data_IF_198807262034
#
_entry.id   IF_198807262034
#
_cell.length_a   1.000
_cell.length_b   1.000
_cell.length_c   1.000
_cell.angle_alpha   90.00
_cell.angle_beta   90.00
_cell.angle_gamma   90.00
#
_symmetry.space_group_name_H-M   'P 1'
#
loop_
_entity.id
_entity.type
_entity.pdbx_description
1 polymer ?
#
# COMPACT_ATOMS: atom_id res chain seq x y z
N UNK A 1 -68.27 -28.78 72.37
CA UNK A 1 -69.58 -29.06 72.98
C UNK A 1 -69.80 -30.37 73.74
N UNK A 2 -70.10 -30.07 75.07
CA UNK A 2 -70.28 -31.69 75.62
C UNK A 2 -71.89 -31.19 76.50
N UNK A 3 -72.54 -31.70 76.19
CA UNK A 3 -73.93 -31.80 76.60
C UNK A 3 -74.52 -33.35 77.52
N UNK A 4 -74.75 -32.51 78.69
CA UNK A 4 -74.86 -34.02 79.63
C UNK A 4 -76.82 -34.44 79.39
N UNK A 5 -77.62 -35.23 79.85
CA UNK A 5 -78.94 -35.79 79.51
C UNK A 5 -80.19 -35.14 79.75
N UNK A 6 -79.93 -33.83 80.94
CA UNK A 6 -80.70 -32.93 81.05
C UNK A 6 -80.79 -31.50 80.33
N UNK A 7 -79.46 -31.83 79.05
CA UNK A 7 -80.04 -30.78 78.29
C UNK A 7 -78.67 -29.24 78.59
N UNK A 8 -78.10 -29.70 79.76
CA UNK A 8 -76.83 -28.69 80.18
C UNK A 8 -75.69 -28.91 79.31
N UNK A 9 -75.18 -27.65 78.81
CA UNK A 9 -73.68 -28.12 77.99
C UNK A 9 -72.52 -27.03 78.14
N UNK A 10 -71.69 -27.43 78.04
CA UNK A 10 -70.37 -26.49 78.39
C UNK A 10 -69.73 -26.73 76.90
N UNK A 11 -68.77 -25.87 76.68
CA UNK A 11 -67.63 -25.68 75.50
C UNK A 11 -66.72 -25.59 75.83
N UNK A 12 -65.30 -26.47 75.10
CA UNK A 12 -63.92 -26.17 75.28
C UNK A 12 -63.93 -25.38 73.75
N UNK A 13 -62.95 -24.87 74.02
CA UNK A 13 -62.30 -24.12 72.56
C UNK A 13 -60.55 -24.60 72.72
N UNK A 14 -60.51 -24.96 71.54
CA UNK A 14 -59.22 -25.48 71.07
C UNK A 14 -58.61 -24.17 70.12
N UNK A 15 -57.43 -23.43 70.16
CA UNK A 15 -57.03 -22.75 69.58
C UNK A 15 -55.59 -23.65 68.69
N UNK A 16 -55.82 -23.43 66.90
CA UNK A 16 -54.46 -23.94 66.59
C UNK A 16 -54.00 -22.95 65.78
N UNK A 17 -52.76 -22.48 66.34
CA UNK A 17 -51.86 -21.36 65.73
C UNK A 17 -51.08 -22.39 64.43
N UNK A 18 -50.92 -21.41 62.96
CA UNK A 18 -50.63 -22.11 62.09
C UNK A 18 -49.86 -20.80 62.14
N UNK A 19 -48.36 -21.23 61.79
CA UNK A 19 -47.13 -20.07 61.63
C UNK A 19 -46.34 -20.85 60.51
N UNK A 20 -46.08 -20.24 59.34
CA UNK A 20 -45.09 -20.64 58.47
C UNK A 20 -44.07 -20.00 58.70
N UNK A 21 -42.96 -20.94 58.98
CA UNK A 21 -41.41 -20.06 59.08
C UNK A 21 -40.59 -20.76 58.56
N UNK A 22 -41.10 -21.21 57.38
CA UNK A 22 -39.74 -21.96 56.17
C UNK A 22 -39.68 -20.78 54.59
N UNK A 23 -38.72 -20.19 54.57
CA UNK A 23 -38.25 -19.69 53.40
C UNK A 23 -38.69 -20.58 51.85
N UNK A 24 -39.51 -20.04 51.45
CA UNK A 24 -39.42 -20.64 49.84
C UNK A 24 -38.19 -21.40 48.74
N UNK A 25 -37.97 -22.16 48.44
CA UNK A 25 -37.01 -22.55 47.62
C UNK A 25 -37.09 -21.90 46.05
N UNK A 26 -35.90 -21.26 46.00
CA UNK A 26 -35.86 -20.60 44.63
C UNK A 26 -34.29 -20.91 44.12
N UNK A 27 -34.99 -21.42 43.10
CA UNK A 27 -33.38 -21.59 41.62
C UNK A 27 -33.02 -20.46 40.62
N UNK A 28 -32.49 -19.53 40.09
CA UNK A 28 -31.96 -18.70 38.97
C UNK A 28 -32.13 -19.63 37.96
N UNK A 29 -32.62 -18.70 36.79
CA UNK A 29 -32.54 -19.26 35.63
C UNK A 29 -30.98 -19.61 34.92
N UNK A 30 -31.06 -20.27 33.89
CA UNK A 30 -29.41 -20.17 33.50
C UNK A 30 -28.81 -19.31 33.55
N UNK A 31 -27.21 -19.26 33.58
CA UNK A 31 -26.48 -18.08 33.33
C UNK A 31 -26.51 -17.91 32.08
N UNK A 32 -26.74 -16.62 31.70
CA UNK A 32 -26.37 -16.06 30.12
C UNK A 32 -24.84 -16.05 29.57
N UNK A 33 -24.71 -16.33 28.43
CA UNK A 33 -23.30 -16.05 27.91
C UNK A 33 -23.58 -15.53 26.72
N UNK A 34 -22.30 -15.59 25.59
CA UNK A 34 -22.43 -15.35 24.11
C UNK A 34 -22.71 -13.53 23.86
N UNK A 35 -22.92 -12.66 24.80
CA UNK A 35 -23.38 -11.68 24.86
C UNK A 35 -21.98 -10.73 24.28
N UNK A 36 -21.94 -9.80 23.24
CA UNK A 36 -21.06 -9.47 22.66
C UNK A 36 -20.81 -8.29 22.84
N UNK A 37 -22.28 -6.83 23.41
CA UNK A 37 -21.98 -5.65 23.38
C UNK A 37 -23.01 -5.30 24.57
N UNK A 38 -22.68 -4.27 25.80
CA UNK A 38 -23.30 -3.87 27.09
C UNK A 38 -24.47 -3.80 26.74
N UNK A 39 -24.82 -3.13 25.46
CA UNK A 39 -26.59 -2.89 25.22
C UNK A 39 -27.53 -4.40 24.50
N UNK A 40 -26.77 -5.51 24.73
CA UNK A 40 -27.44 -7.10 24.11
C UNK A 40 -27.52 -7.68 25.96
N UNK A 41 -27.13 -7.10 27.04
CA UNK A 41 -27.78 -7.57 28.45
C UNK A 41 -29.07 -7.30 28.79
N UNK A 42 -29.60 -8.75 28.77
CA UNK A 42 -31.62 -8.70 29.12
C UNK A 42 -31.47 -7.25 30.22
N UNK A 43 -33.09 -7.10 29.94
CA UNK A 43 -33.35 -6.22 31.08
C UNK A 43 -33.72 -7.68 32.27
N UNK A 44 -33.94 -7.13 33.81
CA UNK A 44 -33.84 -7.91 34.78
C UNK A 44 -35.61 -8.17 34.89
N UNK A 45 -35.86 -9.38 35.06
CA UNK A 45 -36.86 -10.22 35.44
C UNK A 45 -38.17 -9.55 36.36
N UNK A 46 -39.22 -9.15 35.85
CA UNK A 46 -39.87 -8.13 36.56
C UNK A 46 -40.69 -8.51 37.71
N UNK A 47 -41.16 -9.91 37.50
CA UNK A 47 -42.39 -10.84 38.06
C UNK A 47 -41.46 -12.16 38.02
N UNK A 48 -42.50 -13.06 38.97
CA UNK A 48 -42.27 -14.87 38.91
C UNK A 48 -42.59 -15.05 37.74
N UNK A 49 -42.91 -14.74 37.28
CA UNK A 49 -43.88 -15.48 35.80
C UNK A 49 -43.02 -15.43 34.86
N UNK A 50 -42.22 -14.04 34.87
CA UNK A 50 -41.16 -14.04 33.83
C UNK A 50 -39.53 -14.71 33.74
N UNK A 51 -39.60 -14.34 35.53
CA UNK A 51 -38.57 -15.40 36.20
C UNK A 51 -38.59 -16.79 35.72
N UNK A 52 -39.71 -17.40 35.95
CA UNK A 52 -40.04 -19.02 35.78
C UNK A 52 -40.04 -19.35 34.22
N UNK A 53 -40.67 -18.20 33.47
CA UNK A 53 -40.01 -18.35 31.68
C UNK A 53 -39.45 -18.77 31.50
N UNK A 54 -38.08 -17.80 32.35
CA UNK A 54 -36.15 -17.83 31.77
C UNK A 54 -36.02 -19.41 32.56
N UNK A 55 -36.75 -20.24 32.67
CA UNK A 55 -36.09 -21.20 33.55
C UNK A 55 -35.49 -21.47 34.65
N UNK A 56 -36.29 -20.37 36.00
CA UNK A 56 -36.00 -20.07 37.21
C UNK A 56 -37.38 -21.17 37.66
N UNK A 57 -37.10 -21.34 39.44
CA UNK A 57 -37.86 -22.10 39.82
C UNK A 57 -38.23 -22.08 41.04
N UNK A 58 -39.24 -21.01 41.77
CA UNK A 58 -39.62 -21.35 42.69
C UNK A 58 -41.10 -22.21 43.60
N UNK A 59 -40.77 -22.65 44.50
CA UNK A 59 -41.89 -23.58 45.26
C UNK A 59 -41.74 -23.20 47.00
N UNK A 60 -42.88 -23.43 47.45
CA UNK A 60 -43.06 -23.70 49.01
C UNK A 60 -43.93 -24.46 49.26
N UNK A 61 -43.91 -24.36 50.27
CA UNK A 61 -44.33 -25.46 51.42
C UNK A 61 -46.13 -25.32 52.07
N UNK A 62 -45.76 -23.88 51.77
CA UNK A 62 -47.45 -23.42 52.31
C UNK A 62 -47.96 -22.73 51.21
N UNK A 63 -49.09 -23.05 50.60
CA UNK A 63 -50.37 -22.55 49.49
C UNK A 63 -49.77 -20.69 49.50
N UNK A 64 -49.34 -20.60 48.65
CA UNK A 64 -49.90 -18.54 48.72
C UNK A 64 -48.83 -18.53 47.39
N UNK A 65 -48.93 -16.93 47.38
CA UNK A 65 -48.21 -16.21 46.01
C UNK A 65 -46.89 -15.93 46.47
N UNK A 66 -46.22 -16.47 45.86
CA UNK A 66 -44.32 -16.24 46.20
C UNK A 66 -44.23 -14.69 44.76
N UNK A 67 -43.77 -14.20 45.58
CA UNK A 67 -43.23 -12.62 44.65
C UNK A 67 -41.86 -12.62 44.93
N UNK A 68 -41.14 -12.48 43.21
CA UNK A 68 -39.91 -13.02 42.83
C UNK A 68 -39.84 -11.45 42.94
N UNK A 69 -38.49 -10.71 43.23
CA UNK A 69 -37.78 -9.01 42.35
C UNK A 69 -36.64 -9.44 42.47
N UNK A 70 -36.14 -8.92 41.97
CA UNK A 70 -34.53 -8.02 41.82
C UNK A 70 -34.18 -7.50 42.81
N UNK A 71 -33.13 -7.93 43.81
CA UNK A 71 -32.95 -6.92 45.27
C UNK A 71 -31.34 -6.71 45.38
N UNK A 72 -30.72 -7.14 44.20
CA UNK A 72 -29.45 -6.76 43.95
C UNK A 72 -28.59 -7.06 42.93
N UNK A 73 -27.96 -6.24 41.95
CA UNK A 73 -27.04 -6.09 40.57
C UNK A 73 -25.69 -5.43 40.94
N UNK A 74 -24.33 -6.79 40.65
CA UNK A 74 -23.15 -5.99 41.11
C UNK A 74 -22.90 -6.22 39.34
N UNK A 75 -22.27 -5.10 38.80
CA UNK A 75 -20.92 -5.63 37.63
C UNK A 75 -19.70 -5.41 38.00
N UNK A 76 -19.24 -6.69 37.44
CA UNK A 76 -17.16 -6.58 37.85
C UNK A 76 -17.02 -6.29 36.91
N UNK A 77 -16.36 -5.42 36.54
CA UNK A 77 -15.64 -4.98 35.26
C UNK A 77 -14.43 -5.99 34.62
N UNK A 78 -14.39 -6.15 32.96
CA UNK A 78 -13.42 -6.51 32.73
C UNK A 78 -12.63 -5.55 31.97
N UNK A 79 -11.91 -5.96 31.09
CA UNK A 79 -10.77 -5.25 30.02
C UNK A 79 -10.91 -3.84 29.38
N UNK A 80 -12.27 -3.93 28.86
CA UNK A 80 -13.16 -3.00 28.53
C UNK A 80 -14.71 -2.56 28.72
N UNK A 81 -15.34 -1.54 27.77
CA UNK A 81 -17.01 -1.44 28.59
C UNK A 81 -17.77 -2.55 28.19
N UNK A 82 -17.33 -3.21 27.22
CA UNK A 82 -17.59 -4.10 26.20
C UNK A 82 -17.62 -5.41 26.96
N UNK A 83 -17.18 -5.45 28.04
CA UNK A 83 -16.47 -6.92 28.93
C UNK A 83 -17.01 -6.64 30.27
N UNK A 84 -17.70 -6.99 30.91
CA UNK A 84 -18.05 -7.49 32.31
C UNK A 84 -18.76 -8.32 32.71
N UNK A 85 -19.34 -8.63 33.97
CA UNK A 85 -20.17 -9.66 34.51
C UNK A 85 -21.00 -9.28 35.14
N UNK A 86 -22.16 -9.65 34.86
CA UNK A 86 -23.35 -8.74 35.80
C UNK A 86 -23.88 -9.76 36.94
N UNK A 87 -23.81 -9.89 38.01
CA UNK A 87 -24.26 -10.51 38.87
C UNK A 87 -25.91 -10.40 39.52
N UNK A 88 -27.06 -10.62 39.17
CA UNK A 88 -28.27 -9.60 39.59
C UNK A 88 -28.65 -11.54 40.70
N UNK A 89 -29.02 -11.02 42.00
CA UNK A 89 -30.00 -11.59 42.72
C UNK A 89 -31.23 -11.28 42.87
N UNK A 90 -31.67 -12.28 42.85
CA UNK A 90 -33.21 -12.39 42.92
C UNK A 90 -33.91 -13.28 44.16
N UNK A 91 -35.07 -12.03 44.57
CA UNK A 91 -35.29 -12.61 46.16
C UNK A 91 -36.83 -13.36 46.06
N UNK A 92 -36.86 -14.67 46.35
CA UNK A 92 -38.66 -15.15 46.72
C UNK A 92 -39.00 -14.65 47.96
N UNK A 93 -40.19 -14.02 48.05
CA UNK A 93 -40.70 -14.46 49.39
C UNK A 93 -42.23 -14.34 49.07
N UNK A 94 -42.66 -14.97 50.62
CA UNK A 94 -43.69 -15.90 50.63
C UNK A 94 -45.13 -15.24 51.22
N UNK A 95 -46.09 -15.55 51.32
CA UNK A 95 -47.24 -14.35 52.38
C UNK A 95 -46.63 -14.21 53.69
N UNK A 96 -46.36 -15.28 53.98
CA UNK A 96 -45.61 -14.73 55.67
C UNK A 96 -44.36 -14.19 55.81
N UNK A 97 -43.81 -13.17 54.76
CA UNK A 97 -42.75 -12.56 54.36
C UNK A 97 -41.53 -13.56 54.65
N UNK A 98 -41.56 -14.87 54.62
CA UNK A 98 -39.92 -15.57 54.92
C UNK A 98 -39.37 -15.59 53.37
N UNK A 99 -38.19 -15.60 53.36
CA UNK A 99 -37.31 -15.22 51.55
C UNK A 99 -35.99 -16.29 51.99
N UNK A 100 -35.88 -16.07 50.62
CA UNK A 100 -34.82 -17.08 50.64
C UNK A 100 -34.16 -16.10 48.96
N UNK A 101 -32.84 -16.39 48.28
CA UNK A 101 -32.13 -15.75 47.49
C UNK A 101 -31.14 -16.59 46.51
N UNK A 102 -31.37 -16.20 44.71
CA UNK A 102 -30.28 -16.77 44.53
C UNK A 102 -29.39 -15.98 43.29
N UNK A 103 -28.68 -16.28 43.02
CA UNK A 103 -27.80 -15.12 41.89
C UNK A 103 -28.03 -15.85 40.51
N UNK A 104 -28.08 -15.29 39.50
CA UNK A 104 -27.85 -15.05 37.76
C UNK A 104 -26.48 -15.16 37.22
N UNK A 105 -26.18 -15.01 36.62
CA UNK A 105 -24.90 -15.13 36.41
C UNK A 105 -24.87 -14.28 34.69
N UNK A 106 -25.01 -13.03 34.49
CA UNK A 106 -24.63 -12.82 32.87
C UNK A 106 -23.22 -12.28 32.63
N UNK A 107 -22.86 -12.79 31.44
CA UNK A 107 -21.50 -12.38 30.79
C UNK A 107 -21.26 -11.50 29.60
N UNK A 108 -20.78 -10.49 29.39
CA UNK A 108 -20.61 -9.76 28.19
C UNK A 108 -18.90 -9.68 28.18
N UNK A 109 -19.03 -10.19 26.75
CA UNK A 109 -17.47 -9.88 26.56
C UNK A 109 -17.46 -9.76 25.15
N UNK A 110 -17.17 -8.62 24.30
CA UNK A 110 -16.48 -8.71 23.27
C UNK A 110 -15.32 -9.34 22.67
N UNK A 111 -15.82 -10.28 21.56
CA UNK A 111 -14.52 -10.82 20.88
C UNK A 111 -14.61 -11.02 19.33
N UNK A 112 -15.31 -10.11 18.84
CA UNK A 112 -15.59 -9.98 17.33
C UNK A 112 -14.79 -8.87 16.89
N UNK A 113 -13.48 -9.11 16.17
CA UNK A 113 -12.66 -7.66 15.49
C UNK A 113 -13.35 -6.51 14.89
N UNK A 114 -12.75 -5.35 14.69
CA UNK A 114 -13.80 -4.84 13.86
C UNK A 114 -13.19 -5.11 12.42
N UNK A 115 -14.38 -4.79 11.84
CA UNK A 115 -14.02 -4.11 10.16
C UNK A 115 -13.39 -3.47 9.71
N UNK A 116 -12.46 -3.56 8.27
CA UNK A 116 -11.31 -2.61 8.06
C UNK A 116 -11.45 -2.36 7.10
N UNK A 117 -11.50 -1.76 6.11
CA UNK A 117 -11.00 -1.39 4.76
C UNK A 117 -10.24 -0.68 4.45
N UNK A 118 -9.07 -0.66 3.52
CA UNK A 118 -7.52 0.18 3.13
C UNK A 118 -7.97 0.77 2.27
N UNK A 119 -7.42 1.73 2.09
CA UNK A 119 -7.61 2.77 0.96
C UNK A 119 -7.36 2.10 -0.59
N UNK A 120 -7.32 2.44 -1.48
CA UNK A 120 -7.23 1.98 -2.95
C UNK A 120 -5.91 1.89 -3.10
N UNK A 121 -5.51 0.94 -3.96
CA UNK A 121 -4.61 0.00 -4.32
C UNK A 121 -3.67 1.57 -5.43
N UNK A 122 -2.20 1.46 -5.49
CA UNK A 122 -1.41 2.58 -6.23
C UNK A 122 -0.98 1.88 -7.10
N UNK A 123 -0.84 2.81 -8.46
CA UNK A 123 -0.05 2.61 -9.70
C UNK A 123 0.74 4.54 -9.62
N UNK A 124 2.10 4.13 -9.62
CA UNK A 124 2.80 4.95 -9.73
C UNK A 124 3.80 4.93 -10.86
N UNK A 125 4.54 5.80 -11.38
CA UNK A 125 5.49 6.27 -11.91
C UNK A 125 6.72 5.98 -11.18
N UNK A 126 6.67 7.06 -10.38
CA UNK A 126 8.38 7.15 -9.84
C UNK A 126 7.94 7.48 -8.60
N UNK A 127 9.03 6.39 -7.90
CA UNK A 127 9.13 6.88 -6.12
C UNK A 127 8.91 7.92 -5.41
N UNK A 128 9.54 8.80 -6.44
CA UNK A 128 8.65 10.31 -5.22
C UNK A 128 7.26 10.68 -5.23
N UNK A 129 6.52 9.61 -5.97
CA UNK A 129 4.95 9.97 -5.90
C UNK A 129 4.28 9.03 -4.95
N UNK A 130 4.94 8.04 -4.02
CA UNK A 130 4.70 7.21 -3.15
C UNK A 130 4.08 8.08 -1.86
N UNK A 131 3.12 7.97 -1.39
CA UNK A 131 2.18 9.10 -0.56
C UNK A 131 3.11 8.66 0.74
N UNK A 132 3.01 9.22 1.71
CA UNK A 132 2.82 9.05 3.29
C UNK A 132 1.68 8.35 3.47
N UNK A 133 1.77 7.28 4.42
CA UNK A 133 0.66 6.44 5.08
C UNK A 133 -0.15 7.38 5.29
N UNK A 134 -1.44 7.22 5.38
CA UNK A 134 -2.56 7.99 5.63
C UNK A 134 -3.91 7.19 6.40
N UNK A 135 -3.70 7.10 8.19
CA UNK A 135 -4.57 6.46 8.82
C UNK A 135 -6.20 6.97 8.62
N UNK A 136 -6.13 8.15 8.25
CA UNK A 136 -7.79 8.69 8.29
C UNK A 136 -8.52 8.68 7.00
N UNK A 137 -7.83 7.89 6.01
CA UNK A 137 -8.19 6.96 4.77
C UNK A 137 -8.42 5.61 4.74
N UNK A 138 -8.43 5.31 5.90
CA UNK A 138 -9.40 3.65 6.48
C UNK A 138 -10.44 4.03 6.97
N UNK A 139 -11.22 2.35 6.22
CA UNK A 139 -12.49 3.12 7.03
C UNK A 139 -12.66 2.03 7.97
N UNK A 140 -13.17 1.96 8.74
CA UNK A 140 -13.32 0.87 10.66
C UNK A 140 -15.08 1.02 10.94
N UNK A 141 -15.52 0.02 10.79
CA UNK A 141 -16.63 -0.46 12.11
C UNK A 141 -16.58 -1.99 12.76
N UNK A 142 -17.38 -1.35 14.18
CA UNK A 142 -17.52 -2.75 14.82
C UNK A 142 -18.91 -3.13 14.88
N UNK A 143 -19.16 -3.84 15.66
CA UNK A 143 -20.32 -4.71 16.26
C UNK A 143 -20.84 -4.20 17.71
N UNK A 144 -19.99 -3.58 18.63
CA UNK A 144 -20.08 -3.04 19.37
C UNK A 144 -19.50 -1.16 19.68
N UNK A 145 -20.35 -0.60 20.27
CA UNK A 145 -19.87 1.10 20.62
C UNK A 145 -18.28 1.06 21.03
N UNK A 146 -17.57 1.63 20.32
CA UNK A 146 -15.98 1.60 21.07
C UNK A 146 -15.25 2.80 20.23
N UNK A 147 -14.32 3.14 21.27
CA UNK A 147 -12.99 3.50 19.96
C UNK A 147 -12.57 2.51 19.43
N UNK A 148 -12.31 2.86 18.29
CA UNK A 148 -11.23 2.01 17.42
C UNK A 148 -10.55 2.79 16.95
N UNK A 149 -9.13 2.05 17.50
CA UNK A 149 -7.91 2.82 17.06
C UNK A 149 -6.79 1.88 15.97
N UNK A 150 -6.29 3.18 14.50
CA UNK A 150 -5.82 2.36 13.58
C UNK A 150 -4.56 2.70 13.57
N UNK A 151 -3.29 1.55 13.03
CA UNK A 151 -2.27 1.69 13.10
C UNK A 151 -1.85 1.16 11.92
N UNK A 152 -0.36 1.68 11.34
CA UNK A 152 0.19 1.26 10.15
C UNK A 152 1.65 0.44 10.46
N UNK A 153 2.11 -0.54 10.10
CA UNK A 153 3.30 -1.27 9.93
C UNK A 153 4.23 -0.19 9.39
N UNK A 154 5.47 -0.64 9.43
CA UNK A 154 6.48 -0.34 8.30
C UNK A 154 6.16 -0.88 7.30
N UNK A 155 6.27 -0.14 6.00
CA UNK A 155 5.89 -0.47 4.62
C UNK A 155 6.99 -1.92 4.18
N UNK A 156 6.74 -2.67 3.79
CA UNK A 156 7.20 -3.78 2.94
C UNK A 156 7.74 -3.80 1.86
N UNK A 157 9.06 -3.45 1.40
CA UNK A 157 9.38 -3.25 0.12
C UNK A 157 9.71 -4.91 -0.55
N UNK A 158 9.12 -5.13 -1.87
CA UNK A 158 9.40 -6.15 -2.76
C UNK A 158 9.31 -5.82 -4.15
N UNK A 159 10.21 -7.27 -5.01
CA UNK A 159 10.39 -7.04 -6.07
C UNK A 159 10.83 -6.14 -6.61
N UNK A 160 12.24 -5.62 -6.10
CA UNK A 160 13.07 -3.66 -6.23
C UNK A 160 13.56 -5.04 -7.69
N UNK A 161 14.02 -3.66 -8.69
CA UNK A 161 15.23 -4.07 -9.90
C UNK A 161 15.51 -2.88 -10.13
N UNK A 162 15.18 -1.69 -9.62
CA UNK A 162 16.06 -0.31 -9.80
C UNK A 162 14.85 0.51 -8.89
N UNK A 163 15.40 1.75 -8.68
CA UNK A 163 14.87 2.42 -7.54
C UNK A 163 13.88 3.31 -8.02
N UNK A 164 13.09 2.99 -9.60
CA UNK A 164 11.78 3.24 -9.52
C UNK A 164 11.03 2.04 -10.16
N UNK A 165 11.17 0.72 -9.31
CA UNK A 165 10.78 -0.46 -9.58
C UNK A 165 10.52 -1.36 -8.65
N UNK A 166 9.30 -0.89 -8.30
CA UNK A 166 8.91 -2.26 -6.61
C UNK A 166 7.98 -2.26 -5.87
N UNK A 167 7.15 -3.02 -5.47
CA UNK A 167 5.84 -2.86 -4.84
C UNK A 167 5.99 -3.03 -3.49
N UNK A 168 5.49 -1.98 -2.64
CA UNK A 168 5.10 -1.56 -1.43
C UNK A 168 3.96 -2.46 -0.86
N UNK A 169 3.77 -3.18 0.15
CA UNK A 169 3.09 -3.72 0.70
C UNK A 169 2.57 -3.28 2.48
N UNK A 170 1.79 -2.10 2.28
CA UNK A 170 1.19 -1.42 3.56
C UNK A 170 -0.37 -1.93 4.22
N UNK A 171 0.48 -2.39 5.86
CA UNK A 171 -0.69 -3.15 6.67
C UNK A 171 -0.77 -2.22 7.18
N UNK A 172 -2.66 -1.96 7.56
CA UNK A 172 -2.87 -1.32 8.29
C UNK A 172 -3.18 -2.40 9.36
N UNK A 173 -3.55 -1.73 10.82
CA UNK A 173 -4.23 -2.74 11.66
C UNK A 173 -5.61 -1.88 12.53
N UNK A 174 -6.46 -2.33 12.39
CA UNK A 174 -7.70 -1.64 13.28
C UNK A 174 -8.03 -2.64 14.74
N UNK A 175 -7.58 -1.57 15.68
CA UNK A 175 -7.93 -2.22 17.17
C UNK A 175 -9.08 -1.75 17.78
N UNK A 176 -9.97 -2.74 18.33
CA UNK A 176 -11.32 -2.30 19.27
C UNK A 176 -10.65 -1.78 20.42
N UNK A 177 -11.65 -1.32 21.53
CA UNK A 177 -11.56 -0.91 22.78
C UNK A 177 -11.38 -2.07 23.67
N UNK A 178 -11.18 -3.38 23.42
CA UNK A 178 -11.21 -4.73 23.95
C UNK A 178 -9.83 -5.47 23.69
N UNK A 179 -9.69 -5.44 22.29
CA UNK A 179 -8.14 -5.79 21.97
C UNK A 179 -8.38 -6.63 20.87
N UNK A 180 -9.68 -6.98 20.22
CA UNK A 180 -9.93 -7.52 18.84
C UNK A 180 -9.17 -6.85 17.78
N UNK A 181 -8.56 -7.36 16.82
CA UNK A 181 -8.09 -6.70 15.99
C UNK A 181 -7.77 -7.29 14.21
N UNK A 182 -7.84 -6.74 13.51
CA UNK A 182 -8.26 -7.24 12.17
C UNK A 182 -6.98 -6.14 11.20
N UNK A 183 -6.86 -6.63 9.92
CA UNK A 183 -5.61 -5.77 9.10
C UNK A 183 -5.96 -5.91 7.74
N UNK A 184 -5.69 -5.42 7.01
CA UNK A 184 -6.06 -5.08 5.62
C UNK A 184 -4.56 -4.46 5.24
N UNK A 185 -4.35 -4.62 3.36
CA UNK A 185 -3.16 -3.87 3.13
C UNK A 185 -3.24 -3.63 2.27
N UNK A 186 -2.73 -2.30 1.40
CA UNK A 186 -2.94 -1.46 0.69
C UNK A 186 -1.21 -1.69 -0.02
N UNK A 187 -1.91 -2.04 -1.35
CA UNK A 187 -0.65 -2.65 -2.59
C UNK A 187 -0.45 -1.24 -3.36
N UNK A 188 0.86 -0.83 -3.29
CA UNK A 188 1.51 0.58 -4.41
C UNK A 188 2.48 -0.09 -5.40
N UNK A 189 2.60 -0.02 -6.41
CA UNK A 189 3.35 -0.32 -7.39
C UNK A 189 3.55 0.59 -7.89
N UNK A 190 5.34 0.83 -7.97
CA UNK A 190 6.08 1.49 -8.53
C UNK A 190 6.49 1.15 -9.67
N UNK A 191 6.31 1.82 -11.02
CA UNK A 191 6.78 0.84 -12.22
C UNK A 191 6.96 1.98 -13.08
N UNK A 192 8.19 2.54 -13.38
CA UNK A 192 9.03 3.24 -14.45
C UNK A 192 9.55 2.74 -15.84
N UNK A 193 8.51 2.99 -16.84
CA UNK A 193 8.54 2.44 -18.03
C UNK A 193 9.15 3.42 -19.14
N UNK A 194 9.42 4.69 -18.52
CA UNK A 194 8.99 5.89 -19.65
C UNK A 194 10.69 5.90 -19.76
N UNK A 195 10.92 5.87 -21.21
CA UNK A 195 12.31 6.52 -21.35
C UNK A 195 12.91 7.47 -21.26
N UNK A 196 14.23 7.96 -20.78
CA UNK A 196 15.04 9.50 -20.88
C UNK A 196 14.50 10.19 -22.04
N UNK A 197 14.08 11.47 -22.36
CA UNK A 197 14.38 12.39 -23.38
C UNK A 197 15.63 12.83 -23.42
N UNK A 198 15.92 13.04 -24.95
CA UNK A 198 17.60 13.69 -25.12
C UNK A 198 17.20 14.52 -26.08
N UNK A 199 18.80 14.75 -26.55
CA UNK A 199 19.06 15.78 -27.33
C UNK A 199 20.33 15.39 -27.57
N UNK A 200 20.64 15.50 -28.90
CA UNK A 200 21.92 15.05 -29.91
C UNK A 200 22.50 16.53 -29.72
N UNK A 201 24.04 16.04 -30.11
CA UNK A 201 24.80 17.36 -30.43
C UNK A 201 24.20 17.58 -31.50
N UNK A 202 24.73 19.22 -31.79
CA UNK A 202 24.42 19.69 -33.34
C UNK A 202 24.97 18.99 -34.22
N UNK A 203 24.57 18.76 -35.89
CA UNK A 203 25.02 18.23 -37.13
C UNK A 203 26.31 19.14 -37.31
N UNK A 204 27.35 18.03 -37.63
CA UNK A 204 28.62 19.47 -37.94
C UNK A 204 28.68 18.93 -40.22
N UNK A 205 29.27 19.82 -40.35
CA UNK A 205 29.28 20.13 -41.68
C UNK A 205 31.49 20.52 -41.56
N UNK A 206 32.00 19.67 -42.41
CA UNK A 206 33.66 19.74 -42.48
C UNK A 206 33.86 19.19 -43.65
N UNK A 207 35.12 20.30 -44.21
CA UNK A 207 36.15 19.66 -45.71
C UNK A 207 36.90 17.92 -45.24
N UNK A 208 37.50 18.13 -44.14
CA UNK A 208 38.29 17.20 -44.22
C UNK A 208 37.88 16.16 -43.44
N UNK A 209 37.93 14.62 -43.55
CA UNK A 209 37.96 13.71 -42.44
C UNK A 209 38.91 13.27 -41.71
N UNK A 210 39.69 14.55 -41.68
CA UNK A 210 40.89 14.36 -40.42
C UNK A 210 40.18 15.54 -39.16
N UNK A 211 39.10 16.54 -39.42
CA UNK A 211 38.46 17.49 -39.03
C UNK A 211 37.43 16.72 -38.11
N UNK A 212 37.18 15.32 -38.18
CA UNK A 212 35.92 14.37 -37.54
C UNK A 212 36.47 14.70 -36.02
N UNK A 213 35.73 14.83 -35.22
CA UNK A 213 35.88 14.98 -33.55
C UNK A 213 35.50 13.64 -33.22
N UNK A 214 36.39 13.19 -31.86
CA UNK A 214 35.95 11.98 -30.99
C UNK A 214 34.66 11.89 -30.46
N UNK A 215 33.91 11.43 -30.50
CA UNK A 215 32.45 11.55 -30.03
C UNK A 215 32.66 11.56 -28.49
N UNK A 216 31.87 12.65 -28.09
CA UNK A 216 31.64 13.66 -26.60
C UNK A 216 30.22 13.28 -26.32
N UNK A 217 29.59 12.51 -25.56
CA UNK A 217 28.44 12.36 -24.90
C UNK A 217 28.26 13.66 -23.87
N UNK A 218 29.31 14.37 -23.14
CA UNK A 218 29.21 15.01 -22.40
C UNK A 218 28.04 16.67 -23.32
N UNK A 219 28.08 16.58 -24.43
CA UNK A 219 27.74 17.14 -25.24
C UNK A 219 25.84 16.90 -25.55
N UNK A 220 25.60 15.26 -25.21
CA UNK A 220 24.50 15.19 -25.08
C UNK A 220 23.64 15.85 -23.83
N UNK A 221 22.33 16.25 -24.29
CA UNK A 221 21.55 16.67 -23.14
C UNK A 221 20.36 15.68 -22.81
N UNK A 222 20.33 14.68 -21.61
CA UNK A 222 19.50 13.81 -21.34
C UNK A 222 18.72 13.81 -20.01
N UNK A 223 17.77 14.07 -19.81
CA UNK A 223 16.85 13.11 -18.48
C UNK A 223 15.69 12.77 -18.45
N UNK A 224 15.27 12.52 -17.08
CA UNK A 224 14.30 11.73 -16.99
C UNK A 224 13.34 12.11 -16.18
N UNK A 225 11.59 11.53 -16.29
CA UNK A 225 10.85 12.08 -15.41
C UNK A 225 10.50 11.58 -13.49
N UNK A 226 11.70 10.36 -13.82
CA UNK A 226 11.98 10.13 -12.23
C UNK A 226 12.97 10.08 -12.07
N UNK A 227 13.59 10.43 -10.35
CA UNK A 227 15.00 10.60 -9.83
C UNK A 227 15.61 9.30 -10.82
N UNK A 228 17.07 9.67 -10.79
CA UNK A 228 18.07 8.83 -11.09
C UNK A 228 18.55 9.04 -11.92
N UNK A 229 20.06 8.52 -11.87
CA UNK A 229 21.04 8.94 -13.01
C UNK A 229 20.80 8.43 -14.52
N UNK A 230 20.46 9.25 -15.53
CA UNK A 230 20.39 9.07 -17.06
C UNK A 230 22.26 8.75 -17.37
N UNK A 231 22.54 7.90 -17.74
CA UNK A 231 23.83 7.23 -18.11
C UNK A 231 23.63 7.62 -19.96
N UNK A 232 24.19 8.33 -20.24
CA UNK A 232 24.63 8.52 -21.91
C UNK A 232 25.48 7.72 -22.39
N UNK A 233 25.85 6.92 -23.68
CA UNK A 233 26.95 6.21 -24.31
C UNK A 233 26.78 6.41 -25.47
N UNK A 234 27.84 6.28 -26.10
CA UNK A 234 28.41 6.14 -27.51
C UNK A 234 27.98 4.86 -28.32
N UNK A 235 27.12 4.64 -29.13
CA UNK A 235 26.59 3.61 -29.96
C UNK A 235 27.85 3.03 -31.02
N UNK A 236 27.78 4.22 -31.62
CA UNK A 236 29.00 3.48 -32.64
C UNK A 236 28.89 4.89 -33.83
N UNK A 237 29.53 4.51 -35.00
CA UNK A 237 29.41 5.62 -35.91
C UNK A 237 29.23 4.64 -37.22
N UNK A 238 28.48 4.95 -38.22
CA UNK A 238 28.18 4.01 -39.46
C UNK A 238 28.71 5.45 -40.42
N UNK A 239 29.24 4.91 -41.44
CA UNK A 239 29.76 5.61 -42.33
C UNK A 239 28.30 5.94 -43.38
N UNK A 240 28.08 6.68 -44.03
CA UNK A 240 26.68 6.24 -45.86
C UNK A 240 27.34 7.52 -46.54
N UNK A 241 26.99 7.40 -48.20
CA UNK A 241 27.35 7.87 -49.21
C UNK A 241 28.52 8.07 -49.16
N UNK A 242 29.40 7.64 -48.90
CA UNK A 242 31.00 7.89 -49.58
C UNK A 242 31.13 7.39 -50.83
N UNK A 243 31.78 8.74 -51.04
CA UNK A 243 31.91 8.77 -52.55
C UNK A 243 33.97 8.79 -52.46
N UNK A 244 34.30 9.16 -51.90
CA UNK A 244 35.88 9.09 -51.61
C UNK A 244 36.13 9.47 -50.08
N UNK A 245 37.47 9.43 -49.99
CA UNK A 245 37.89 9.18 -48.30
C UNK A 245 37.28 11.06 -48.09
N UNK A 246 37.34 12.10 -48.55
CA UNK A 246 36.93 13.32 -47.45
C UNK A 246 35.27 13.91 -48.47
N UNK A 247 34.50 12.83 -49.13
CA UNK A 247 32.93 12.57 -48.85
C UNK A 247 32.49 11.63 -48.77
N UNK A 248 31.68 11.71 -47.56
CA UNK A 248 30.79 10.80 -46.64
C UNK A 248 30.23 11.69 -45.69
N UNK A 249 29.32 11.44 -45.12
CA UNK A 249 28.69 11.42 -44.07
C UNK A 249 28.72 10.12 -42.68
N UNK A 250 29.13 10.78 -41.45
CA UNK A 250 29.07 9.52 -40.61
C UNK A 250 27.61 9.92 -39.96
N UNK A 251 26.58 8.52 -39.53
CA UNK A 251 25.80 8.98 -38.60
C UNK A 251 26.01 8.18 -37.32
N UNK A 252 26.48 9.14 -36.09
CA UNK A 252 26.87 9.13 -35.00
C UNK A 252 26.09 8.62 -33.81
N UNK A 253 25.28 7.43 -34.09
CA UNK A 253 24.50 6.89 -32.24
C UNK A 253 24.98 7.14 -31.15
N UNK A 254 24.12 8.23 -30.19
CA UNK A 254 24.29 7.89 -28.86
C UNK A 254 22.64 7.14 -28.02
N UNK A 255 22.77 6.83 -27.00
CA UNK A 255 22.17 5.93 -26.10
C UNK A 255 21.84 6.82 -24.68
N UNK A 256 20.62 7.45 -24.55
CA UNK A 256 20.36 7.51 -23.05
C UNK A 256 19.69 6.25 -22.45
N UNK A 257 20.23 5.90 -21.35
CA UNK A 257 19.59 5.01 -20.79
C UNK A 257 19.33 5.54 -18.96
N UNK A 258 18.34 5.48 -18.19
CA UNK A 258 17.42 5.41 -17.52
C UNK A 258 17.94 4.51 -16.29
N UNK A 259 17.98 4.54 -14.70
CA UNK A 259 18.45 3.40 -14.13
C UNK A 259 17.27 2.21 -13.79
N UNK A 260 16.17 2.27 -14.80
CA UNK A 260 15.38 1.03 -14.85
C UNK A 260 15.88 0.27 -16.32
N UNK A 261 16.29 1.13 -17.10
CA UNK A 261 17.22 0.28 -18.11
C UNK A 261 16.29 0.72 -19.38
N UNK A 262 15.21 1.50 -18.89
CA UNK A 262 14.67 2.35 -20.52
C UNK A 262 15.20 3.47 -20.32
N UNK A 263 15.31 2.94 -22.44
CA UNK A 263 16.63 4.21 -22.93
C UNK A 263 15.94 4.52 -24.12
N UNK A 264 16.47 5.36 -24.59
CA UNK A 264 16.37 6.42 -26.17
C UNK A 264 17.59 7.06 -26.47
N UNK A 265 17.40 6.72 -28.13
CA UNK A 265 18.57 6.97 -29.30
C UNK A 265 18.61 8.09 -29.92
N UNK A 266 19.65 9.09 -30.44
CA UNK A 266 19.59 10.01 -31.66
C UNK A 266 20.55 10.21 -32.11
N UNK A 267 20.85 10.20 -33.17
CA UNK A 267 21.83 10.37 -34.15
C UNK A 267 22.32 11.66 -34.70
N UNK A 268 23.56 11.94 -34.26
CA UNK A 268 24.35 13.48 -34.81
C UNK A 268 24.69 12.93 -36.45
N UNK A 269 24.10 14.05 -37.24
CA UNK A 269 25.11 13.62 -38.81
C UNK A 269 26.38 14.81 -38.84
N UNK A 270 27.27 13.89 -39.29
CA UNK A 270 28.60 14.72 -39.63
C UNK A 270 28.81 14.35 -40.69
N UNK A 271 28.79 15.38 -41.70
CA UNK A 271 28.98 15.82 -43.29
C UNK A 271 30.22 15.70 -43.39
N UNK A 272 30.80 15.25 -44.05
CA UNK A 272 32.44 16.01 -44.40
C UNK A 272 32.41 15.73 -46.10
N UNK A 273 32.37 16.95 -46.59
CA UNK A 273 32.72 17.49 -47.87
C UNK A 273 33.75 18.21 -48.44
N UNK A 274 34.79 17.79 -49.21
CA UNK A 274 35.77 18.99 -49.59
C UNK A 274 35.36 19.59 -50.65
N UNK A 275 35.28 20.73 -50.86
CA UNK A 275 34.35 21.38 -51.89
C UNK A 275 35.62 22.30 -52.66
N UNK A 276 36.79 22.26 -51.99
CA UNK A 276 38.31 23.03 -52.33
C UNK A 276 39.14 22.14 -53.07
N UNK A 277 39.00 22.54 -55.13
CA UNK A 277 39.98 21.93 -55.55
C UNK A 277 41.48 21.91 -55.19
N UNK A 278 42.45 21.45 -55.38
CA UNK A 278 43.75 20.86 -54.99
C UNK A 278 44.54 21.80 -55.64
N UNK A 279 45.70 22.69 -55.60
CA UNK A 279 46.88 23.55 -56.26
C UNK A 279 47.71 22.63 -56.37
N UNK A 280 47.86 23.17 -57.49
CA UNK A 280 49.16 22.94 -59.14
C UNK A 280 49.98 24.10 -59.04
N UNK A 281 51.44 23.85 -58.78
CA UNK A 281 52.14 24.19 -59.38
C UNK A 281 53.22 23.80 -60.26
N UNK A 282 53.43 24.50 -61.59
CA UNK A 282 53.69 24.24 -62.80
C UNK A 282 55.55 24.51 -62.35
N UNK A 283 56.29 23.58 -63.28
CA UNK A 283 58.19 24.14 -63.52
C UNK A 283 58.03 25.11 -64.25
N UNK A 284 59.48 25.79 -63.65
CA UNK A 284 60.05 26.96 -64.67
C UNK A 284 60.00 26.70 -65.48
N UNK A 285 59.90 28.17 -66.54
CA UNK A 285 59.63 27.79 -67.65
C UNK A 285 61.24 27.80 -68.11
N UNK A 286 61.40 27.18 -69.50
CA UNK A 286 62.46 26.72 -69.87
C UNK A 286 62.71 27.45 -71.47
N UNK A 287 63.65 27.63 -71.66
CA UNK A 287 64.06 28.16 -73.44
C UNK A 287 65.14 27.06 -73.65
N UNK A 288 64.71 26.87 -75.02
CA UNK A 288 65.71 25.97 -75.39
C UNK A 288 66.22 26.20 -77.04
N UNK A 289 66.78 26.20 -77.42
CA UNK A 289 68.10 26.33 -78.49
C UNK A 289 67.10 25.45 -79.81
N UNK A 290 67.35 24.34 -79.60
CA UNK A 290 66.47 23.28 -80.76
C UNK A 290 65.47 22.32 -80.06
N UNK A 291 64.92 22.10 -81.22
CA UNK A 291 63.57 21.57 -80.83
C UNK A 291 63.68 19.72 -79.87
N UNK A 292 65.49 19.35 -80.65
CA UNK A 292 65.44 18.30 -79.98
C UNK A 292 65.86 18.52 -78.13
N UNK A 293 65.91 19.29 -78.08
CA UNK A 293 65.84 20.13 -76.44
C UNK A 293 64.92 20.21 -75.76
N UNK A 294 63.63 19.74 -76.08
CA UNK A 294 62.68 20.08 -75.24
C UNK A 294 62.80 18.87 -74.42
N UNK A 295 62.43 18.88 -73.66
CA UNK A 295 62.32 18.12 -72.57
C UNK A 295 61.35 17.43 -72.53
N UNK A 296 61.14 15.71 -72.57
CA UNK A 296 59.97 15.26 -72.13
C UNK A 296 58.94 15.42 -71.09
N UNK A 297 57.11 15.36 -71.29
CA UNK A 297 56.36 16.16 -70.11
C UNK A 297 56.97 15.51 -69.23
N UNK A 298 57.18 16.04 -68.00
CA UNK A 298 57.18 14.91 -66.50
C UNK A 298 56.35 15.37 -65.53
N UNK A 299 55.74 14.37 -65.12
CA UNK A 299 54.48 15.17 -63.99
C UNK A 299 55.08 14.60 -62.65
N UNK A 300 55.94 14.17 -62.38
CA UNK A 300 57.23 14.47 -61.42
C UNK A 300 57.85 15.43 -60.75
N UNK A 301 57.72 16.36 -61.62
CA UNK A 301 58.19 17.70 -61.42
C UNK A 301 57.53 18.89 -60.95
N UNK A 302 55.85 18.53 -61.05
CA UNK A 302 54.69 19.42 -60.49
C UNK A 302 54.65 18.90 -59.30
N UNK A 303 54.30 20.16 -58.68
CA UNK A 303 53.80 20.33 -57.32
C UNK A 303 52.67 20.76 -56.98
N UNK A 304 51.77 19.72 -56.19
CA UNK A 304 50.81 20.04 -55.84
C UNK A 304 50.54 20.01 -54.21
N UNK A 305 49.70 20.74 -54.02
CA UNK A 305 48.51 20.24 -52.70
C UNK A 305 47.42 20.54 -52.38
N UNK A 306 47.03 20.19 -51.38
CA UNK A 306 45.52 20.17 -51.14
C UNK A 306 45.14 20.87 -49.46
N UNK A 307 43.89 21.30 -49.29
CA UNK A 307 43.80 21.10 -47.25
C UNK A 307 43.37 19.67 -47.29
N UNK A 308 42.95 19.07 -47.54
CA UNK A 308 42.38 17.24 -46.97
C UNK A 308 43.36 16.40 -47.13
N UNK A 309 43.99 15.42 -46.90
CA UNK A 309 44.56 14.73 -46.59
C UNK A 309 44.26 13.57 -48.25
N UNK A 310 44.85 13.33 -48.96
CA UNK A 310 44.36 12.84 -50.12
C UNK A 310 45.09 12.70 -51.25
N UNK A 311 44.97 11.47 -52.22
CA UNK A 311 45.51 11.01 -53.62
C UNK A 311 45.37 11.81 -54.39
N UNK A 312 46.28 12.67 -54.80
CA UNK A 312 46.17 14.32 -55.73
C UNK A 312 46.73 13.21 -57.12
N UNK A 313 45.90 13.55 -58.06
CA UNK A 313 46.33 12.86 -59.39
C UNK A 313 46.61 13.82 -60.81
N UNK A 314 47.79 13.68 -61.17
CA UNK A 314 48.18 14.66 -61.99
C UNK A 314 48.45 13.83 -63.28
N UNK A 315 47.65 14.84 -64.21
CA UNK A 315 47.96 14.40 -65.93
C UNK A 315 48.37 15.55 -66.75
N UNK A 316 49.04 15.06 -67.77
CA UNK A 316 49.62 15.90 -68.54
C UNK A 316 48.18 16.20 -69.18
N UNK A 317 47.85 17.29 -70.28
CA UNK A 317 47.08 17.40 -71.20
C UNK A 317 47.43 17.98 -72.31
N UNK A 318 47.53 17.82 -73.26
CA UNK A 318 47.88 18.32 -74.91
C UNK A 318 47.46 19.51 -75.18
#
# INVERSE_FOLDING_TARGET
LATDVCGNSTTCTQTITVNDNVPPAISCPPSISGLECAVAAPAPYANAAQFVAAGGTISDNCVGTIIVSMTNEVSAPGICANSFILSRTYTATDVCGNFASCVQTITVADMTPPTITCPANLNLTCSTEVPAANIASVITSDNCAGIITVTVAEDVVSNQTCLNKFTINRTYTATDACGNASSCTQVIVVNDNIPPVMTCPNDLLLECATEVPAPNVQLVQASDNCVGTVVVTHVGDVIVDQACANQFTIERTYKATDVCGNFTTCTQYINVADITPPTITCPPNITVTCGSDVPVPSISSVLTTDNCVGVITVAFIS
#
